data_IF_392772691258
#
_entry.id   IF_392772691258
#
_cell.length_a   1.000
_cell.length_b   1.000
_cell.length_c   1.000
_cell.angle_alpha   90.00
_cell.angle_beta   90.00
_cell.angle_gamma   90.00
#
_symmetry.space_group_name_H-M   'P 1'
#
loop_
_entity.id
_entity.type
_entity.pdbx_description
1 polymer ?
#
# COMPACT_ATOMS: atom_id res chain seq x y z
N UNK A 1 -19.47 -16.45 57.92
CA UNK A 1 -18.63 -17.21 57.93
C UNK A 1 -18.10 -17.68 56.47
N UNK A 2 -18.22 -17.10 55.54
CA UNK A 2 -17.79 -18.22 54.34
C UNK A 2 -16.67 -16.60 53.75
N UNK A 3 -15.52 -17.47 53.78
CA UNK A 3 -14.64 -16.83 52.87
C UNK A 3 -14.19 -17.40 51.89
N UNK A 4 -14.20 -16.80 50.80
CA UNK A 4 -13.61 -17.63 49.41
C UNK A 4 -11.99 -16.92 49.14
N UNK A 5 -11.14 -18.19 48.96
CA UNK A 5 -9.88 -17.52 48.63
C UNK A 5 -9.73 -16.82 47.34
N UNK A 6 -8.74 -15.37 47.31
CA UNK A 6 -8.22 -15.22 46.21
C UNK A 6 -7.16 -15.80 45.60
N UNK A 7 -7.71 -16.13 44.34
CA UNK A 7 -6.84 -16.72 43.12
C UNK A 7 -6.16 -15.70 42.55
N UNK A 8 -4.80 -15.51 42.77
CA UNK A 8 -3.88 -14.32 42.08
C UNK A 8 -3.10 -15.45 41.04
N UNK A 9 -3.54 -15.01 39.99
CA UNK A 9 -2.98 -15.72 38.52
C UNK A 9 -1.83 -14.46 37.97
N UNK A 10 -0.99 -15.02 38.49
CA UNK A 10 0.21 -14.63 37.91
C UNK A 10 0.31 -14.82 36.66
N UNK A 11 0.72 -13.71 35.59
CA UNK A 11 0.38 -13.78 34.23
C UNK A 11 1.52 -13.22 33.67
N UNK A 12 2.30 -13.48 33.61
CA UNK A 12 3.82 -13.29 32.33
C UNK A 12 3.83 -11.70 31.93
N UNK A 13 4.84 -11.22 32.11
CA UNK A 13 5.43 -10.05 31.22
C UNK A 13 5.32 -10.59 29.92
N UNK A 14 4.71 -10.16 28.73
CA UNK A 14 5.12 -10.24 27.70
C UNK A 14 5.83 -9.31 26.94
N UNK A 15 6.77 -10.14 26.81
CA UNK A 15 8.04 -8.87 26.28
C UNK A 15 7.23 -7.66 25.15
N UNK A 16 7.08 -6.62 25.77
CA UNK A 16 7.75 -5.50 24.35
C UNK A 16 8.36 -5.54 23.29
N UNK A 17 7.84 -6.55 22.30
CA UNK A 17 8.61 -6.86 20.99
C UNK A 17 8.43 -5.69 20.57
N UNK A 18 9.19 -4.46 19.96
CA UNK A 18 8.75 -3.52 19.31
C UNK A 18 8.33 -3.99 17.62
N UNK A 19 6.94 -3.90 17.16
CA UNK A 19 6.66 -4.82 16.38
C UNK A 19 6.82 -3.79 15.28
N UNK A 20 7.88 -3.73 13.54
CA UNK A 20 7.60 -4.03 12.69
C UNK A 20 6.16 -3.99 12.31
N UNK A 21 5.35 -2.76 11.45
CA UNK A 21 4.75 -1.85 10.58
C UNK A 21 5.54 -1.88 9.34
N UNK A 22 4.74 -2.63 8.22
CA UNK A 22 5.56 -2.24 6.83
C UNK A 22 3.94 -1.96 5.95
N UNK A 23 4.43 -0.77 5.32
CA UNK A 23 3.02 0.09 4.69
C UNK A 23 3.51 0.71 3.10
N UNK A 24 2.39 -0.02 2.32
CA UNK A 24 2.86 0.27 0.62
C UNK A 24 1.52 1.29 0.91
N UNK A 25 2.29 2.67 0.15
CA UNK A 25 1.17 4.13 -0.09
C UNK A 25 0.85 3.56 -1.57
N UNK A 26 0.10 3.28 -2.26
CA UNK A 26 -0.92 2.54 -3.56
C UNK A 26 -1.34 3.82 -4.07
N UNK A 27 -0.87 4.57 -4.98
CA UNK A 27 -1.98 5.15 -6.35
C UNK A 27 -2.87 3.97 -7.26
N UNK A 28 -3.52 4.59 -8.05
CA UNK A 28 -4.41 3.96 -9.16
C UNK A 28 -4.11 4.53 -10.07
N UNK A 29 -4.27 5.59 -10.56
CA UNK A 29 -4.19 6.56 -11.74
C UNK A 29 -2.67 6.07 -12.37
N UNK A 30 -2.01 5.84 -13.27
CA UNK A 30 -1.19 5.71 -14.22
C UNK A 30 0.04 4.51 -12.78
N UNK A 31 -0.47 3.99 -11.74
CA UNK A 31 0.11 2.95 -11.31
C UNK A 31 -0.79 1.43 -11.59
N UNK A 32 -1.83 1.30 -11.54
CA UNK A 32 -2.68 0.08 -11.74
C UNK A 32 -3.44 0.00 -12.58
N UNK A 33 -3.78 1.54 -12.64
CA UNK A 33 -4.47 2.03 -14.13
C UNK A 33 -3.61 2.97 -15.30
N UNK A 34 -2.72 2.35 -16.24
CA UNK A 34 -2.54 3.09 -16.98
C UNK A 34 -2.96 3.98 -17.90
N UNK A 35 -2.93 4.89 -18.69
CA UNK A 35 -3.02 5.65 -19.04
C UNK A 35 -2.86 6.72 -20.13
N UNK A 36 -3.34 7.24 -21.40
CA UNK A 36 -2.69 7.64 -22.40
C UNK A 36 -2.15 7.15 -23.48
N UNK A 37 -1.74 7.60 -24.80
CA UNK A 37 -2.06 7.43 -25.97
C UNK A 37 -0.54 5.94 -26.02
N UNK A 38 -0.22 5.76 -25.14
CA UNK A 38 0.92 4.72 -25.32
C UNK A 38 0.70 3.85 -24.19
N UNK A 39 -1.02 3.95 -24.12
CA UNK A 39 -0.83 2.52 -22.57
C UNK A 39 -1.36 1.37 -23.52
N UNK A 40 -1.34 0.51 -22.79
CA UNK A 40 -1.11 -1.40 -23.19
C UNK A 40 -2.87 -1.12 -24.01
N UNK A 41 -3.20 -1.75 -24.99
CA UNK A 41 -4.79 -1.93 -25.50
C UNK A 41 -5.80 -2.67 -24.49
N UNK A 42 -5.02 -3.66 -23.68
CA UNK A 42 -5.60 -4.22 -22.68
C UNK A 42 -6.26 -2.66 -21.73
N UNK A 43 -5.40 -1.84 -20.88
CA UNK A 43 -6.07 -0.83 -20.56
C UNK A 43 -6.88 0.03 -21.59
N UNK A 44 -7.13 -0.10 -23.04
CA UNK A 44 -8.32 1.13 -23.57
C UNK A 44 -9.39 0.09 -23.88
N UNK A 45 -9.07 -1.03 -23.80
CA UNK A 45 -10.62 -1.83 -24.64
C UNK A 45 -11.10 -1.96 -22.91
N UNK A 46 -12.69 -1.75 -22.79
CA UNK A 46 -13.63 -1.71 -22.10
C UNK A 46 -13.38 -3.31 -22.11
N UNK A 47 -12.47 -3.82 -21.64
CA UNK A 47 -13.03 -4.93 -20.86
C UNK A 47 -13.02 -5.50 -19.51
N UNK A 48 -14.03 -6.28 -18.55
CA UNK A 48 -15.04 -6.17 -17.51
C UNK A 48 -13.74 -6.14 -16.38
N UNK A 49 -12.41 -5.41 -16.46
CA UNK A 49 -11.61 -5.73 -15.35
C UNK A 49 -11.02 -4.14 -15.81
N UNK A 50 -10.91 -3.42 -14.26
CA UNK A 50 -10.96 -2.32 -14.18
C UNK A 50 -9.19 -2.26 -14.58
N UNK A 51 -8.26 -3.32 -14.02
CA UNK A 51 -6.51 -3.13 -13.97
C UNK A 51 -6.12 -4.11 -14.89
N UNK A 52 -5.58 -4.06 -15.43
CA UNK A 52 -4.46 -4.77 -16.77
C UNK A 52 -3.73 -6.14 -15.40
N UNK A 53 -4.10 -7.15 -15.96
CA UNK A 53 -3.78 -8.20 -15.22
C UNK A 53 -2.42 -8.55 -14.85
N UNK A 54 -1.02 -7.24 -16.08
CA UNK A 54 0.08 -6.87 -15.76
C UNK A 54 0.36 -6.35 -14.65
N UNK A 55 -0.24 -5.52 -14.04
CA UNK A 55 0.12 -4.54 -12.58
C UNK A 55 -0.26 -5.29 -11.56
N UNK A 56 -1.79 -6.12 -11.97
CA UNK A 56 -1.97 -6.91 -10.90
C UNK A 56 -1.01 -8.02 -10.61
N UNK A 57 -0.60 -8.88 -11.62
CA UNK A 57 0.79 -10.03 -11.28
C UNK A 57 2.29 -9.36 -10.27
N UNK A 58 2.01 -7.58 -11.09
CA UNK A 58 3.65 -7.10 -10.25
C UNK A 58 3.18 -6.63 -9.02
N UNK A 59 2.15 -5.82 -8.49
CA UNK A 59 1.54 -5.99 -7.05
C UNK A 59 1.65 -7.36 -6.14
N UNK A 60 1.13 -8.35 -7.13
CA UNK A 60 1.24 -9.46 -6.36
C UNK A 60 2.07 -10.41 -6.10
N UNK A 61 3.12 -10.05 -6.88
CA UNK A 61 4.73 -10.25 -6.48
C UNK A 61 5.51 -9.79 -5.70
N UNK A 62 5.20 -8.25 -5.32
CA UNK A 62 5.45 -7.82 -3.74
C UNK A 62 4.61 -7.71 -2.25
N UNK A 63 3.58 -8.26 -2.66
CA UNK A 63 2.89 -8.71 -1.24
C UNK A 63 3.54 -10.30 -1.12
N UNK A 64 3.90 -11.07 -2.30
CA UNK A 64 3.93 -12.22 -2.15
C UNK A 64 5.56 -12.40 -1.33
N UNK A 65 6.48 -11.14 -2.03
CA UNK A 65 7.65 -11.12 -1.24
C UNK A 65 7.79 -10.80 0.34
N UNK A 66 6.92 -9.62 0.00
CA UNK A 66 6.59 -8.93 1.46
C UNK A 66 5.37 -9.46 1.94
N UNK A 67 4.85 -10.46 2.81
CA UNK A 67 3.24 -10.77 3.39
C UNK A 67 2.77 -10.10 4.09
N UNK A 68 3.56 -9.06 5.47
CA UNK A 68 3.10 -8.11 6.15
C UNK A 68 2.95 -6.93 5.83
N UNK A 69 3.44 -6.79 4.33
CA UNK A 69 2.73 -4.96 3.66
C UNK A 69 1.37 -5.10 4.02
N UNK A 70 1.34 -4.22 4.27
CA UNK A 70 -0.23 -3.86 4.40
C UNK A 70 -0.29 -2.70 3.09
N UNK A 71 -1.24 -2.57 2.74
CA UNK A 71 -2.10 -1.28 1.39
C UNK A 71 -2.27 -0.03 2.52
N UNK A 72 -1.81 1.03 2.30
CA UNK A 72 -2.62 2.12 2.38
C UNK A 72 -3.08 2.45 1.15
N UNK A 73 -4.33 2.60 0.28
CA UNK A 73 -4.94 3.56 -0.57
C UNK A 73 -4.61 5.22 -0.45
N UNK A 74 -3.74 5.81 -1.87
CA UNK A 74 -3.09 6.96 -1.07
C UNK A 74 -3.17 7.32 -2.68
N UNK A 75 -4.46 7.72 -3.21
CA UNK A 75 -5.17 8.39 -4.63
C UNK A 75 -6.43 8.51 -4.57
N UNK A 76 -6.71 9.92 -5.54
CA UNK A 76 -8.09 10.27 -5.62
C UNK A 76 -9.17 9.62 -5.46
N UNK A 77 -9.15 8.33 -5.71
CA UNK A 77 -9.93 7.13 -5.89
C UNK A 77 -11.34 7.35 -4.36
N UNK A 78 -9.80 7.76 -3.55
CA UNK A 78 -10.05 6.95 -2.14
C UNK A 78 -11.13 8.04 -1.32
N UNK A 79 -11.53 8.93 -2.33
CA UNK A 79 -12.72 10.13 -1.94
C UNK A 79 -14.21 9.58 -2.21
N UNK A 80 -14.39 8.49 -2.56
CA UNK A 80 -15.67 7.77 -2.80
C UNK A 80 -15.35 6.44 -2.42
N UNK A 81 -16.49 6.08 -1.18
CA UNK A 81 -16.25 4.81 -0.84
C UNK A 81 -16.22 3.93 -1.75
N UNK A 82 -16.88 3.80 -2.97
CA UNK A 82 -17.89 3.29 -3.99
C UNK A 82 -16.85 2.59 -4.98
N UNK A 83 -15.14 3.48 -5.35
CA UNK A 83 -14.38 3.50 -5.67
C UNK A 83 -13.64 2.40 -4.92
N UNK A 84 -13.05 2.60 -3.43
CA UNK A 84 -12.52 1.38 -2.60
C UNK A 84 -13.17 0.17 -3.17
N UNK A 85 -14.15 0.30 -2.80
CA UNK A 85 -15.16 -1.46 -2.94
C UNK A 85 -14.93 -1.77 -4.51
N UNK A 86 -14.82 -1.04 -5.53
CA UNK A 86 -14.66 -1.28 -6.90
C UNK A 86 -13.20 -2.21 -7.03
N UNK A 87 -12.51 -1.08 -6.54
CA UNK A 87 -10.93 -1.67 -6.37
C UNK A 87 -10.40 -2.88 -6.12
N UNK A 88 -11.13 -3.14 -4.85
CA UNK A 88 -10.90 -4.15 -3.96
C UNK A 88 -11.82 -5.51 -4.59
N UNK A 89 -12.72 -5.23 -5.33
CA UNK A 89 -13.30 -6.84 -5.72
C UNK A 89 -12.72 -6.48 -7.20
N UNK A 90 -11.88 -5.71 -7.85
CA UNK A 90 -10.94 -5.89 -9.17
C UNK A 90 -9.77 -6.88 -8.71
N UNK A 91 -8.87 -6.91 -7.35
CA UNK A 91 -8.00 -7.30 -6.99
C UNK A 91 -8.95 -8.72 -6.58
N UNK A 92 -9.64 -9.20 -5.94
CA UNK A 92 -10.14 -10.31 -5.69
C UNK A 92 -10.59 -10.83 -6.58
N UNK A 93 -11.35 -10.51 -7.72
CA UNK A 93 -11.47 -11.00 -8.83
C UNK A 93 -10.30 -11.46 -10.07
N UNK A 94 -9.23 -10.72 -9.53
CA UNK A 94 -7.96 -11.36 -10.19
C UNK A 94 -7.24 -12.87 -9.12
N UNK A 95 -7.27 -12.26 -7.77
CA UNK A 95 -6.94 -13.56 -7.11
C UNK A 95 -7.75 -14.69 -7.35
N UNK A 96 -8.65 -14.65 -7.70
CA UNK A 96 -9.73 -16.02 -7.67
C UNK A 96 -9.29 -16.55 -8.92
N UNK A 97 -9.40 -15.48 -10.29
CA UNK A 97 -9.15 -15.97 -11.22
C UNK A 97 -7.59 -17.28 -12.02
N UNK A 98 -6.48 -16.24 -10.87
CA UNK A 98 -4.88 -16.73 -11.14
C UNK A 98 -5.02 -18.02 -10.05
N UNK A 99 -5.78 -18.20 -8.81
CA UNK A 99 -5.80 -19.73 -8.21
C UNK A 99 -7.24 -20.52 -7.61
N UNK A 100 -7.29 -21.41 -7.91
CA UNK A 100 -8.35 -22.06 -7.28
C UNK A 100 -8.18 -22.38 -5.53
N UNK A 101 -7.63 -21.93 -5.34
CA UNK A 101 -7.01 -21.78 -3.94
C UNK A 101 -7.27 -20.26 -3.35
N UNK A 102 -7.89 -20.57 -1.57
CA UNK A 102 -7.72 -18.79 -1.16
C UNK A 102 -6.38 -18.56 -0.45
N UNK A 103 -5.46 -18.68 -1.30
CA UNK A 103 -3.57 -18.52 -1.12
C UNK A 103 -2.99 -17.36 -1.69
N UNK A 104 -4.16 -16.79 -2.72
CA UNK A 104 -2.98 -15.49 -3.41
C UNK A 104 -3.56 -14.39 -2.67
N UNK A 105 -2.53 -13.25 -2.49
CA UNK A 105 -2.57 -12.47 -1.57
C UNK A 105 -3.55 -11.71 -2.24
N UNK A 106 -4.00 -11.25 -3.70
CA UNK A 106 -5.27 -10.45 -3.69
C UNK A 106 -6.61 -10.72 -3.91
N UNK A 107 -6.75 -12.44 -3.05
CA UNK A 107 -7.98 -13.34 -2.92
C UNK A 107 -8.80 -12.58 -2.01
N UNK A 108 -8.22 -12.25 -0.74
CA UNK A 108 -9.66 -11.39 0.26
C UNK A 108 -8.75 -10.14 0.48
N UNK A 109 -8.08 -9.46 -0.56
CA UNK A 109 -6.75 -7.84 -0.14
C UNK A 109 -7.76 -7.01 0.40
N UNK A 110 -7.61 -6.04 1.55
CA UNK A 110 -8.66 -5.16 1.96
C UNK A 110 -7.33 -4.13 1.79
N UNK A 111 -7.55 -2.36 1.90
CA UNK A 111 -6.81 -1.60 2.56
C UNK A 111 -7.08 -1.73 3.95
N UNK A 112 -5.69 -1.32 4.33
CA UNK A 112 -5.40 -1.24 6.21
C UNK A 112 -5.93 -0.18 6.65
N UNK A 113 -5.87 1.18 5.45
CA UNK A 113 -6.00 2.49 5.80
C UNK A 113 -6.18 3.23 4.77
N UNK A 114 -6.36 4.62 4.89
CA UNK A 114 -6.89 5.80 3.50
C UNK A 114 -6.03 7.07 3.92
N UNK A 115 -5.04 7.56 2.76
CA UNK A 115 -4.92 8.76 2.88
C UNK A 115 -6.04 9.76 3.38
N UNK A 116 -5.54 11.10 4.27
CA UNK A 116 -6.61 11.65 4.45
C UNK A 116 -7.86 12.13 3.21
N UNK A 117 -8.90 11.95 3.10
CA UNK A 117 -9.89 12.02 1.92
C UNK A 117 -9.58 14.08 1.80
N UNK A 118 -9.80 14.94 2.80
CA UNK A 118 -9.86 16.25 2.36
C UNK A 118 -8.44 16.77 2.17
N UNK A 119 -7.20 16.08 2.03
CA UNK A 119 -5.80 16.68 2.08
C UNK A 119 -6.02 15.87 0.62
N UNK A 120 -5.95 16.69 -0.29
CA UNK A 120 -5.91 16.29 -1.93
C UNK A 120 -5.26 17.16 -3.03
N UNK A 121 -4.02 17.92 -2.41
CA UNK A 121 -3.39 18.86 -3.25
C UNK A 121 -2.09 18.30 -3.78
N UNK A 122 -1.11 18.23 -2.72
CA UNK A 122 0.00 17.30 -3.45
C UNK A 122 0.17 16.03 -2.59
N UNK A 123 0.79 14.87 -3.29
CA UNK A 123 0.51 13.32 -2.82
C UNK A 123 1.56 13.43 -1.37
N UNK A 124 2.90 14.03 -1.71
CA UNK A 124 3.41 13.78 -0.40
C UNK A 124 3.13 14.18 0.61
N UNK A 125 2.45 15.49 0.56
CA UNK A 125 1.77 16.22 2.24
C UNK A 125 0.56 14.97 2.52
N UNK A 126 -0.31 14.37 1.43
CA UNK A 126 -1.06 13.31 2.06
C UNK A 126 -0.15 12.20 2.80
N UNK A 127 1.09 11.61 2.24
CA UNK A 127 1.57 10.69 2.82
C UNK A 127 1.98 10.90 4.23
N UNK A 128 2.80 12.51 4.43
CA UNK A 128 3.47 12.70 5.65
C UNK A 128 2.72 12.83 6.13
N UNK A 129 1.68 13.50 5.83
CA UNK A 129 0.07 13.40 7.44
C UNK A 129 0.11 12.34 7.70
N UNK A 130 -0.34 11.96 7.30
CA UNK A 130 -0.72 9.64 7.52
C UNK A 130 0.40 9.96 8.14
N UNK A 131 1.47 9.71 8.03
CA UNK A 131 2.83 8.90 8.62
C UNK A 131 2.99 9.73 10.18
N UNK A 132 2.70 11.14 10.25
CA UNK A 132 2.95 11.86 11.41
C UNK A 132 1.76 11.28 12.41
N UNK A 133 0.51 11.06 11.71
CA UNK A 133 -0.31 10.42 12.55
C UNK A 133 0.27 9.08 13.20
N UNK A 134 0.44 8.15 12.45
CA UNK A 134 0.82 6.82 12.98
C UNK A 134 1.98 7.23 13.91
N UNK A 135 2.65 7.41 13.70
CA UNK A 135 4.39 7.98 15.02
C UNK A 135 3.44 8.55 16.09
N UNK A 136 2.41 9.57 16.26
CA UNK A 136 1.88 9.98 17.17
C UNK A 136 1.05 8.77 18.23
N UNK A 137 0.40 8.09 17.22
CA UNK A 137 -0.73 6.73 17.85
C UNK A 137 0.26 5.57 18.36
N UNK A 138 1.18 5.79 17.75
CA UNK A 138 2.51 4.67 18.42
C UNK A 138 3.74 4.56 18.87
N UNK A 139 4.20 4.67 20.08
CA UNK A 139 4.82 4.66 20.79
C UNK A 139 5.82 4.08 20.93
N UNK A 140 6.13 2.89 20.34
CA UNK A 140 6.75 1.47 19.78
C UNK A 140 7.01 0.61 18.72
N UNK A 141 6.26 1.06 17.50
CA UNK A 141 6.52 0.78 16.47
C UNK A 141 7.40 1.39 15.46
N UNK A 142 8.21 0.42 14.77
CA UNK A 142 9.14 1.11 13.93
C UNK A 142 8.11 1.04 12.90
N UNK A 143 8.38 2.21 11.81
CA UNK A 143 7.65 2.16 10.50
C UNK A 143 8.14 1.87 9.10
N UNK A 144 8.27 0.78 8.37
CA UNK A 144 8.82 0.57 7.09
C UNK A 144 7.68 0.91 6.12
N UNK A 145 8.34 1.67 5.27
CA UNK A 145 7.35 2.04 3.94
C UNK A 145 7.75 2.76 2.36
N UNK A 146 6.96 2.26 1.74
CA UNK A 146 6.98 2.73 0.55
C UNK A 146 6.15 3.47 -0.61
N UNK A 147 6.21 4.64 -1.21
CA UNK A 147 5.01 4.94 -2.02
C UNK A 147 5.25 4.62 -3.37
N UNK A 148 4.32 3.96 -3.92
CA UNK A 148 4.31 3.43 -5.29
C UNK A 148 3.55 4.45 -6.44
N UNK A 149 3.85 5.27 -7.31
CA UNK A 149 2.70 6.39 -7.77
C UNK A 149 3.76 6.54 -9.04
N UNK A 150 2.55 7.29 -10.12
CA UNK A 150 3.10 8.00 -11.49
C UNK A 150 3.70 9.28 -11.24
N UNK A 151 3.30 10.12 -10.33
CA UNK A 151 3.48 11.30 -9.95
C UNK A 151 4.97 11.96 -9.40
N UNK A 152 5.81 12.47 -9.74
CA UNK A 152 6.84 12.98 -9.11
C UNK A 152 6.75 13.26 -7.50
N UNK A 153 7.47 12.63 -6.38
CA UNK A 153 7.31 12.60 -4.99
C UNK A 153 8.71 13.09 -4.81
N UNK A 154 9.56 13.38 -5.56
CA UNK A 154 11.13 13.73 -5.00
C UNK A 154 11.56 15.01 -5.69
N UNK A 155 11.29 15.05 -6.55
CA UNK A 155 11.85 16.49 -7.21
C UNK A 155 10.79 17.10 -8.08
N UNK A 156 11.62 18.97 -8.06
CA UNK A 156 10.22 19.70 -8.22
C UNK A 156 9.68 20.52 -7.25
N UNK A 157 9.63 21.89 -7.49
CA UNK A 157 9.40 22.53 -6.12
C UNK A 157 8.27 22.09 -4.93
N UNK A 158 6.98 21.75 -5.69
CA UNK A 158 6.01 21.24 -4.29
C UNK A 158 6.62 20.27 -3.42
N UNK A 159 7.54 19.50 -4.18
CA UNK A 159 8.14 18.38 -3.41
C UNK A 159 9.54 18.75 -2.08
N UNK A 160 9.62 20.20 -2.17
CA UNK A 160 10.85 20.13 -1.27
C UNK A 160 10.76 20.37 -0.14
N UNK A 161 9.60 20.46 0.75
CA UNK A 161 9.73 20.18 2.02
C UNK A 161 9.82 18.98 2.47
N UNK A 162 9.24 17.93 2.25
CA UNK A 162 9.34 16.57 2.55
C UNK A 162 10.48 15.78 1.42
N UNK A 163 11.20 16.46 0.58
CA UNK A 163 12.16 15.53 -0.07
C UNK A 163 13.08 14.37 0.71
N UNK A 164 13.28 14.60 1.73
CA UNK A 164 14.70 14.19 2.38
C UNK A 164 13.95 12.97 2.88
N UNK A 165 12.59 12.89 3.47
CA UNK A 165 11.94 12.07 3.57
C UNK A 165 11.84 10.64 2.87
N UNK A 166 11.18 11.63 1.50
CA UNK A 166 10.97 11.04 0.62
C UNK A 166 12.16 9.36 -0.41
N UNK A 167 13.21 10.00 -0.29
CA UNK A 167 14.35 9.78 -0.64
C UNK A 167 14.72 8.16 0.22
N UNK A 168 14.84 7.22 -1.18
CA UNK A 168 14.96 5.44 -0.84
C UNK A 168 13.22 5.29 -0.75
N UNK A 169 12.32 6.13 -0.69
CA UNK A 169 10.78 5.28 -0.29
C UNK A 169 9.60 5.07 -1.19
N UNK A 170 10.66 5.68 -2.86
CA UNK A 170 9.96 5.68 -3.77
C UNK A 170 10.01 4.74 -4.96
N UNK A 171 8.89 4.41 -5.59
CA UNK A 171 8.81 4.05 -6.70
C UNK A 171 8.11 4.27 -7.82
N UNK A 172 8.83 5.42 -8.60
CA UNK A 172 8.00 6.18 -9.88
C UNK A 172 7.37 5.07 -10.69
N UNK A 173 6.55 5.30 -10.88
CA UNK A 173 6.00 4.54 -12.24
C UNK A 173 5.83 5.20 -13.53
N UNK A 174 5.64 4.94 -14.47
CA UNK A 174 5.63 5.58 -15.49
C UNK A 174 3.39 5.68 -16.42
N UNK A 175 3.17 6.67 -16.05
CA UNK A 175 1.89 6.69 -16.43
C UNK A 175 1.19 5.71 -17.53
N UNK A 176 1.73 6.09 -18.35
CA UNK A 176 1.41 5.13 -19.60
C UNK A 176 1.53 3.48 -19.73
N UNK A 177 2.29 3.26 -18.70
CA UNK A 177 2.74 1.82 -18.26
C UNK A 177 2.02 1.20 -17.60
N UNK A 178 2.39 1.80 -16.49
CA UNK A 178 1.35 1.34 -15.19
C UNK A 178 2.56 0.77 -14.31
N UNK A 179 2.40 0.23 -13.18
CA UNK A 179 3.28 -0.72 -12.27
C UNK A 179 3.86 -1.87 -13.04
N UNK A 180 5.32 -2.07 -13.14
CA UNK A 180 5.59 -2.93 -14.22
C UNK A 180 5.98 -4.19 -13.15
N UNK A 181 7.05 -5.44 -13.67
CA UNK A 181 7.74 -6.31 -12.57
C UNK A 181 8.97 -5.52 -11.99
N UNK A 182 9.85 -5.19 -12.94
CA UNK A 182 10.81 -4.53 -12.46
C UNK A 182 10.79 -2.92 -11.47
N UNK A 183 9.33 -2.67 -11.36
CA UNK A 183 8.94 -2.10 -10.27
C UNK A 183 8.94 -2.70 -8.98
N UNK A 184 8.55 -3.31 -9.07
CA UNK A 184 7.84 -4.19 -8.33
C UNK A 184 9.14 -5.18 -7.67
N UNK A 185 10.00 -5.47 -8.17
CA UNK A 185 11.33 -5.69 -7.67
C UNK A 185 11.97 -4.57 -6.95
N UNK A 186 12.28 -2.96 -7.80
CA UNK A 186 12.45 -2.11 -6.60
C UNK A 186 12.00 -1.94 -5.53
N UNK A 187 10.40 -1.71 -5.29
CA UNK A 187 9.75 -2.01 -4.39
C UNK A 187 10.32 -2.59 -3.11
N UNK A 188 10.37 -4.47 -3.71
CA UNK A 188 10.66 -5.47 -2.68
C UNK A 188 12.16 -4.89 -2.22
N UNK A 189 12.84 -4.60 -2.76
CA UNK A 189 14.21 -4.14 -2.45
C UNK A 189 14.66 -3.27 -1.61
N UNK A 190 13.58 -2.01 -1.90
CA UNK A 190 13.84 -1.14 -0.61
C UNK A 190 12.83 -1.47 0.14
N UNK A 191 11.68 -1.98 0.57
CA UNK A 191 10.73 -2.66 1.82
C UNK A 191 12.20 -3.57 2.36
N UNK A 192 12.57 -4.44 1.80
CA UNK A 192 13.92 -5.74 2.55
C UNK A 192 15.14 -4.33 3.28
N UNK A 193 15.53 -3.37 2.28
CA UNK A 193 16.34 -2.28 3.60
C UNK A 193 16.49 -2.09 4.12
N UNK A 194 14.93 -1.64 4.49
CA UNK A 194 14.75 -1.01 5.79
C UNK A 194 14.51 -1.51 6.59
N UNK A 195 14.58 -3.15 6.64
CA UNK A 195 13.91 -4.60 7.31
C UNK A 195 15.15 -4.73 7.81
N UNK A 196 16.39 -4.89 7.43
CA UNK A 196 17.35 -5.46 7.65
C UNK A 196 18.41 -4.42 8.55
#
# INVERSE_FOLDING_TARGET
MTSTPKSSSGGSGGGSGVGVRVVIFLDMDGVMQPFGNDAPQEAVKKTDCLFPDCTLQALSYILEQVPTAELVLSSTWRVQHSYIEEIEQNFHAYGRKRHNTNNHPLWNLRFADITNPQLHSERQYEIQDWLEQQQQQSTTRSLVWIAIDDEDLIEGAPNARYRHWFQHHVVKTQSHVGLTASDAQLAVRLLKAQLD
#
